data_IF_875511058181
#
_entry.id   IF_875511058181
#
_cell.length_a   1.000
_cell.length_b   1.000
_cell.length_c   1.000
_cell.angle_alpha   90.00
_cell.angle_beta   90.00
_cell.angle_gamma   90.00
#
_symmetry.space_group_name_H-M   'P 1'
#
loop_
_entity.id
_entity.type
_entity.pdbx_description
1 polymer ?
#
# COMPACT_ATOMS: atom_id res chain seq x y z
N UNK A 1 4.09 -10.02 29.96
CA UNK A 1 5.20 -9.80 29.17
C UNK A 1 5.14 -10.62 27.57
N UNK A 2 4.44 -12.02 28.02
CA UNK A 2 4.76 -12.45 26.24
C UNK A 2 3.82 -12.02 25.17
N UNK A 3 2.58 -11.81 25.38
CA UNK A 3 1.68 -11.02 24.56
C UNK A 3 2.44 -9.27 24.04
N UNK A 4 2.88 -8.68 24.94
CA UNK A 4 3.27 -7.67 24.59
C UNK A 4 4.55 -7.83 23.30
N UNK A 5 5.36 -8.93 24.01
CA UNK A 5 6.73 -9.28 22.77
C UNK A 5 5.37 -9.74 21.22
N UNK A 6 4.86 -10.63 21.69
CA UNK A 6 4.46 -11.28 19.92
C UNK A 6 3.58 -9.91 19.61
N UNK A 7 2.73 -9.23 19.95
CA UNK A 7 2.17 -8.10 19.38
C UNK A 7 3.25 -6.64 18.84
N UNK A 8 4.19 -6.36 19.52
CA UNK A 8 5.62 -5.99 18.94
C UNK A 8 6.01 -6.55 17.64
N UNK A 9 6.44 -8.16 17.70
CA UNK A 9 6.98 -8.43 16.55
C UNK A 9 5.65 -8.57 15.12
N UNK A 10 3.98 -9.19 15.33
CA UNK A 10 3.18 -8.86 14.60
C UNK A 10 3.28 -7.04 13.91
N UNK A 11 3.33 -6.94 14.64
CA UNK A 11 3.45 -5.27 14.21
C UNK A 11 4.70 -4.53 13.61
N UNK A 12 5.75 -5.56 13.66
CA UNK A 12 6.93 -5.23 12.59
C UNK A 12 6.93 -5.78 11.68
N UNK A 13 5.95 -6.83 11.61
CA UNK A 13 5.51 -7.59 10.28
C UNK A 13 4.52 -7.04 9.57
N UNK A 14 3.75 -5.98 10.17
CA UNK A 14 2.63 -5.31 9.51
C UNK A 14 2.78 -4.69 8.84
N UNK A 15 4.25 -3.56 9.20
CA UNK A 15 4.77 -2.85 8.19
C UNK A 15 5.91 -3.12 7.37
N UNK A 16 6.75 -4.16 7.38
CA UNK A 16 7.10 -4.89 6.22
C UNK A 16 6.37 -5.64 5.20
N UNK A 17 5.29 -5.98 5.77
CA UNK A 17 3.86 -6.84 4.75
C UNK A 17 3.51 -4.89 3.79
N UNK A 18 3.28 -3.77 4.27
CA UNK A 18 2.80 -2.70 3.77
C UNK A 18 4.62 -2.09 2.87
N UNK A 19 5.26 -2.95 2.88
CA UNK A 19 6.19 -2.49 2.86
C UNK A 19 7.55 -1.34 2.99
N UNK A 20 7.30 -1.00 4.43
CA UNK A 20 8.07 -0.49 5.12
C UNK A 20 9.71 -1.30 5.19
N UNK A 21 11.38 -1.08 4.81
CA UNK A 21 12.16 -2.13 4.85
C UNK A 21 12.42 -2.61 6.59
N UNK A 22 12.63 -3.32 7.01
CA UNK A 22 12.94 -4.16 8.59
C UNK A 22 13.84 -2.72 8.83
N UNK A 23 15.01 -2.73 8.18
CA UNK A 23 16.10 -2.16 8.75
C UNK A 23 16.31 -0.48 9.14
N UNK A 24 14.90 -0.17 8.69
CA UNK A 24 14.04 1.29 8.62
C UNK A 24 13.67 1.56 9.91
N UNK A 25 13.14 0.37 10.37
CA UNK A 25 12.54 0.06 11.96
C UNK A 25 13.28 -0.36 13.19
N UNK A 26 12.77 0.50 14.13
CA UNK A 26 13.61 -0.17 15.53
C UNK A 26 12.71 -0.07 16.16
N UNK A 27 12.70 -1.30 17.27
CA UNK A 27 11.93 -1.15 18.86
C UNK A 27 12.55 -0.83 19.79
N UNK A 28 12.17 -0.14 20.38
CA UNK A 28 12.91 0.31 21.64
C UNK A 28 11.78 -0.30 22.89
N UNK A 29 12.40 -0.85 24.03
CA UNK A 29 11.84 -0.58 24.88
C UNK A 29 11.94 0.77 25.93
N UNK A 30 10.79 1.17 26.58
CA UNK A 30 10.62 2.55 27.10
C UNK A 30 10.71 2.39 28.39
N UNK A 31 11.68 3.12 28.66
CA UNK A 31 12.08 2.89 30.21
C UNK A 31 10.74 2.86 31.37
N UNK A 32 10.94 2.49 32.85
CA UNK A 32 10.05 2.74 33.43
C UNK A 32 9.80 3.84 33.78
N UNK A 33 10.46 4.78 34.14
CA UNK A 33 10.13 6.42 34.71
C UNK A 33 9.55 7.04 33.56
N UNK A 34 9.52 6.43 32.34
CA UNK A 34 8.88 7.52 31.01
C UNK A 34 7.42 6.43 30.38
N UNK A 35 7.06 5.41 31.19
CA UNK A 35 5.96 4.95 31.16
C UNK A 35 4.74 5.58 31.71
N UNK A 36 3.80 5.81 30.70
CA UNK A 36 2.48 5.57 31.21
C UNK A 36 1.98 5.24 32.32
N UNK A 37 1.56 5.56 33.16
CA UNK A 37 1.23 5.33 34.84
C UNK A 37 0.17 3.40 34.70
N UNK A 38 -0.39 3.90 33.65
CA UNK A 38 -1.35 2.35 33.38
C UNK A 38 -0.62 1.62 33.06
N UNK A 39 0.48 1.64 32.25
CA UNK A 39 1.69 0.51 31.24
C UNK A 39 2.70 -0.16 32.31
N UNK A 40 2.46 -1.51 32.31
CA UNK A 40 3.56 -2.09 32.66
C UNK A 40 4.72 -2.73 32.27
N UNK A 41 4.50 -1.96 30.73
CA UNK A 41 5.63 -2.31 29.43
C UNK A 41 5.26 -1.70 28.66
N UNK A 42 6.35 -1.16 27.79
CA UNK A 42 5.85 -0.65 26.41
C UNK A 42 7.16 -0.65 25.48
N UNK A 43 6.66 -1.12 24.22
CA UNK A 43 7.73 -0.53 23.28
C UNK A 43 7.46 0.30 22.49
N UNK A 44 8.57 1.43 21.97
CA UNK A 44 8.47 2.29 20.56
C UNK A 44 8.93 1.54 19.48
N UNK A 45 8.07 2.08 18.54
CA UNK A 45 8.41 1.62 17.23
C UNK A 45 8.59 2.59 16.16
N UNK A 46 9.50 2.72 16.26
CA UNK A 46 10.90 4.35 15.72
C UNK A 46 10.45 3.76 13.98
N UNK A 47 11.13 5.04 13.01
CA UNK A 47 10.98 4.64 11.29
C UNK A 47 12.50 5.83 11.51
N UNK A 48 13.19 5.36 10.83
CA UNK A 48 14.42 6.46 10.39
C UNK A 48 13.61 7.23 8.57
N UNK A 49 13.08 8.80 9.32
CA UNK A 49 12.87 9.23 8.18
C UNK A 49 14.10 10.45 8.26
N UNK A 50 13.42 11.41 6.60
CA UNK A 50 14.91 11.80 6.25
C UNK A 50 15.05 12.84 7.32
N UNK A 51 14.12 13.10 8.21
CA UNK A 51 14.60 14.24 8.95
C UNK A 51 15.00 13.55 10.23
N UNK A 52 15.32 12.85 10.48
CA UNK A 52 15.83 11.61 12.22
C UNK A 52 14.70 10.50 12.24
N UNK A 53 15.07 9.89 13.44
CA UNK A 53 14.49 8.80 13.65
C UNK A 53 13.20 9.43 14.73
N UNK A 54 12.25 8.93 14.45
CA UNK A 54 10.90 9.31 15.14
C UNK A 54 9.97 8.15 15.64
N UNK A 55 9.54 7.90 16.29
CA UNK A 55 7.78 7.11 16.92
C UNK A 55 7.29 7.15 15.39
N UNK A 56 6.69 5.52 15.01
CA UNK A 56 5.86 5.55 14.19
C UNK A 56 4.61 5.18 15.07
N UNK A 57 4.84 3.78 15.91
CA UNK A 57 3.60 3.34 17.07
C UNK A 57 4.09 3.17 18.15
N UNK A 58 3.70 2.71 19.43
CA UNK A 58 3.73 2.66 20.75
C UNK A 58 2.87 1.11 20.77
N UNK A 59 3.50 0.42 21.09
CA UNK A 59 2.71 -1.07 22.00
C UNK A 59 2.88 -1.18 23.67
N UNK A 60 1.49 -0.93 23.94
CA UNK A 60 1.38 -0.65 25.51
C UNK A 60 0.88 -1.81 25.92
N UNK A 61 1.65 -2.84 26.95
CA UNK A 61 0.66 -4.12 27.97
C UNK A 61 -0.04 -2.70 29.22
N UNK A 62 -1.20 -2.68 28.94
CA UNK A 62 -1.76 -1.97 29.77
C UNK A 62 -2.39 -2.49 31.01
N UNK A 63 -2.18 -3.75 31.27
CA UNK A 63 -3.06 -4.64 32.45
C UNK A 63 -4.28 -5.04 32.25
N UNK A 64 -4.92 -5.36 33.26
CA UNK A 64 -6.78 -5.11 33.23
C UNK A 64 -7.24 -3.27 33.49
N UNK A 65 -6.18 -2.15 33.83
CA UNK A 65 -6.41 -1.12 33.76
C UNK A 65 -7.80 -0.49 33.32
N UNK A 66 -7.80 -0.81 32.33
CA UNK A 66 -9.01 0.45 31.39
C UNK A 66 -10.18 -0.27 31.78
N UNK A 67 -10.31 -2.28 31.44
CA UNK A 67 -11.54 -2.38 31.67
C UNK A 67 -11.85 -2.53 32.89
N UNK A 68 -11.05 -2.57 34.08
CA UNK A 68 -11.60 -2.19 35.59
C UNK A 68 -12.24 -0.96 35.65
N UNK A 69 -11.68 0.64 35.46
CA UNK A 69 -11.82 1.60 35.35
C UNK A 69 -13.67 1.53 34.33
N UNK A 70 -13.33 1.12 33.47
CA UNK A 70 -14.58 1.01 32.63
C UNK A 70 -16.02 -0.06 33.41
N UNK A 71 -15.84 -0.92 34.08
CA UNK A 71 -16.64 -1.70 34.72
C UNK A 71 -17.08 -1.11 36.25
N UNK A 72 -15.75 -0.42 36.82
CA UNK A 72 -16.15 0.62 37.93
C UNK A 72 -17.14 2.14 37.17
N UNK A 73 -16.77 2.31 36.35
CA UNK A 73 -17.72 3.74 36.07
C UNK A 73 -19.08 3.32 35.34
N UNK A 74 -19.15 2.04 34.92
CA UNK A 74 -20.27 1.94 34.05
C UNK A 74 -21.31 0.93 35.08
N UNK A 75 -20.63 0.28 36.03
CA UNK A 75 -21.34 -0.42 37.01
C UNK A 75 -21.77 -1.74 36.21
N UNK A 76 -21.26 -2.17 35.03
CA UNK A 76 -21.83 -3.48 34.42
C UNK A 76 -20.17 -4.47 34.36
N UNK A 77 -20.69 -5.74 34.50
CA UNK A 77 -19.44 -6.92 34.41
C UNK A 77 -18.90 -6.41 33.05
N UNK A 78 -17.61 -6.83 33.43
CA UNK A 78 -16.25 -6.75 31.89
C UNK A 78 -15.65 -8.02 32.47
N UNK A 79 -15.72 -8.94 33.05
CA UNK A 79 -15.60 -9.99 33.33
C UNK A 79 -15.46 -10.84 31.92
N UNK A 80 -14.59 -11.57 31.69
CA UNK A 80 -13.73 -12.89 31.02
C UNK A 80 -14.81 -14.17 31.79
N UNK A 81 -15.27 -14.70 31.24
CA UNK A 81 -15.54 -16.68 31.34
C UNK A 81 -14.68 -17.29 31.15
N UNK A 82 -13.43 -17.86 31.74
CA UNK A 82 -12.81 -19.25 30.50
C UNK A 82 -13.43 -20.20 30.79
N UNK A 83 -14.24 -20.90 30.21
CA UNK A 83 -14.82 -21.77 29.81
C UNK A 83 -13.88 -23.24 30.15
N UNK A 84 -12.56 -23.22 30.13
CA UNK A 84 -11.31 -24.13 30.61
C UNK A 84 -11.21 -24.52 31.59
N UNK A 85 -10.90 -23.24 32.58
CA UNK A 85 -10.60 -23.18 33.52
C UNK A 85 -11.68 -22.89 34.46
N UNK A 86 -13.25 -22.63 34.28
CA UNK A 86 -13.99 -21.96 35.03
C UNK A 86 -13.76 -21.22 35.83
N UNK A 87 -12.67 -19.90 35.28
CA UNK A 87 -12.63 -18.54 36.50
C UNK A 87 -13.09 -17.59 35.10
N UNK A 88 -13.33 -16.70 36.41
CA UNK A 88 -13.47 -15.20 35.90
C UNK A 88 -12.52 -14.47 36.12
N UNK A 89 -12.06 -13.52 35.22
CA UNK A 89 -10.98 -12.29 35.47
C UNK A 89 -11.30 -11.19 34.10
N UNK A 90 -11.16 -10.16 34.93
CA UNK A 90 -11.10 -9.14 33.86
C UNK A 90 -9.57 -9.12 33.06
N UNK A 91 -9.96 -9.60 31.54
CA UNK A 91 -8.98 -9.53 30.32
C UNK A 91 -8.01 -8.08 30.56
N UNK A 92 -6.77 -8.78 30.35
CA UNK A 92 -5.51 -7.50 30.19
C UNK A 92 -5.50 -7.11 28.56
N UNK A 93 -4.96 -5.97 28.59
CA UNK A 93 -4.68 -5.43 27.13
C UNK A 93 -3.44 -5.23 26.72
N UNK A 94 -3.34 -5.79 25.54
CA UNK A 94 -2.18 -5.07 24.81
C UNK A 94 -2.75 -4.23 23.90
N UNK A 95 -2.42 -2.83 23.97
CA UNK A 95 -2.58 -1.75 22.66
C UNK A 95 -1.35 -1.72 22.01
N UNK A 96 -1.73 -1.94 20.49
CA UNK A 96 -0.93 -1.42 19.76
C UNK A 96 -1.49 -0.12 19.14
N UNK A 97 -0.88 1.11 18.84
CA UNK A 97 -1.62 2.55 18.48
C UNK A 97 -0.34 3.38 17.69
N UNK A 98 -0.80 3.43 16.41
CA UNK A 98 -0.30 4.27 15.02
C UNK A 98 -0.96 4.76 14.62
N UNK A 99 -0.46 6.22 14.44
CA UNK A 99 -0.98 6.86 13.99
C UNK A 99 -0.85 7.11 12.58
N UNK A 100 -1.86 6.86 11.41
CA UNK A 100 -2.50 6.93 10.43
C UNK A 100 -1.35 8.06 9.43
N UNK A 101 -1.64 9.00 9.65
CA UNK A 101 -0.71 10.28 8.90
C UNK A 101 0.56 10.11 8.95
N UNK A 102 1.27 9.13 10.16
CA UNK A 102 2.74 9.24 10.45
C UNK A 102 2.90 7.97 9.32
N UNK A 103 1.70 7.20 9.53
CA UNK A 103 2.24 5.53 8.60
C UNK A 103 2.50 6.31 7.26
N UNK A 104 1.08 7.09 6.10
CA UNK A 104 1.31 7.49 5.21
C UNK A 104 2.34 8.07 4.78
N UNK A 105 3.26 8.75 5.88
CA UNK A 105 4.50 9.85 5.56
C UNK A 105 5.79 8.58 5.44
N UNK A 106 5.25 7.91 6.31
CA UNK A 106 6.47 6.79 6.32
C UNK A 106 6.46 5.85 5.34
N UNK A 107 5.73 5.64 4.86
CA UNK A 107 4.97 4.92 3.14
C UNK A 107 6.05 5.85 2.24
N UNK A 108 5.45 6.87 1.93
CA UNK A 108 5.81 8.00 1.09
C UNK A 108 7.72 8.04 0.94
N UNK A 109 8.03 8.15 2.30
CA UNK A 109 9.31 7.94 2.50
C UNK A 109 10.16 6.61 2.02
N UNK A 110 9.64 5.99 2.17
CA UNK A 110 10.40 4.86 2.00
C UNK A 110 9.97 4.11 0.46
N UNK A 111 8.93 4.61 -0.13
CA UNK A 111 8.60 4.14 -1.81
C UNK A 111 9.27 5.55 -2.59
N UNK A 112 9.84 6.70 -1.92
CA UNK A 112 10.78 7.52 -2.86
C UNK A 112 11.69 7.00 -3.22
N UNK A 113 11.79 7.49 -4.85
CA UNK A 113 13.19 7.31 -5.23
C UNK A 113 13.73 7.79 -6.66
N UNK A 114 14.89 8.01 -7.21
CA UNK A 114 14.78 8.40 -8.14
C UNK A 114 16.16 7.41 -9.18
N UNK A 115 15.86 7.31 -10.04
CA UNK A 115 16.82 6.36 -11.46
C UNK A 115 16.69 7.15 -12.22
N UNK A 116 17.24 6.46 -13.19
CA UNK A 116 17.43 7.05 -14.70
C UNK A 116 16.61 5.69 -15.76
N UNK A 117 15.87 6.86 -16.75
CA UNK A 117 15.16 6.14 -18.03
C UNK A 117 14.90 6.24 -19.22
N UNK A 118 15.14 5.87 -20.26
CA UNK A 118 15.01 7.02 -21.39
C UNK A 118 13.76 7.76 -21.24
N UNK A 119 13.65 8.58 -22.16
CA UNK A 119 12.98 9.24 -22.40
C UNK A 119 12.31 8.57 -23.88
N UNK A 120 11.09 9.24 -25.09
CA UNK A 120 10.62 8.74 -26.03
C UNK A 120 11.56 8.49 -27.06
N UNK A 121 12.99 9.59 -27.23
CA UNK A 121 13.80 9.74 -28.26
C UNK A 121 14.97 9.09 -27.63
N UNK A 122 14.80 8.20 -26.39
CA UNK A 122 15.93 7.15 -25.66
C UNK A 122 17.11 7.71 -24.97
N UNK A 123 16.92 8.96 -24.94
CA UNK A 123 17.58 9.98 -24.08
C UNK A 123 17.78 9.50 -22.84
N UNK A 124 18.59 8.93 -21.78
CA UNK A 124 18.46 8.85 -20.58
C UNK A 124 17.89 10.16 -19.96
N UNK A 125 17.20 10.05 -18.84
CA UNK A 125 16.56 11.34 -18.00
C UNK A 125 16.41 10.54 -17.05
N UNK A 126 16.56 11.89 -16.34
CA UNK A 126 16.13 11.63 -14.38
C UNK A 126 14.43 11.26 -14.18
N UNK A 127 14.08 9.95 -13.43
CA UNK A 127 13.12 9.59 -12.95
C UNK A 127 12.25 9.71 -11.41
N UNK A 128 11.55 10.22 -11.44
CA UNK A 128 11.18 10.06 -9.65
C UNK A 128 10.42 8.73 -9.97
N UNK A 129 9.82 8.41 -8.96
CA UNK A 129 9.22 7.13 -8.57
C UNK A 129 8.71 7.35 -6.92
N UNK A 130 7.29 6.66 -7.16
CA UNK A 130 6.96 6.22 -5.88
C UNK A 130 6.66 4.69 -5.96
N UNK A 131 7.54 3.86 -5.35
CA UNK A 131 7.63 2.53 -5.44
C UNK A 131 6.71 1.77 -3.99
N UNK A 132 5.66 1.96 -4.75
CA UNK A 132 4.50 1.67 -3.30
C UNK A 132 4.27 0.09 -3.94
N UNK A 133 4.67 -0.89 -2.81
CA UNK A 133 3.50 -1.79 -3.33
C UNK A 133 2.34 -1.83 -3.79
N UNK A 134 2.05 -2.72 -4.88
CA UNK A 134 0.93 -2.83 -5.57
C UNK A 134 -0.46 -3.03 -4.45
N UNK A 135 -0.42 -3.45 -3.16
CA UNK A 135 -1.56 -3.78 -2.70
C UNK A 135 -1.80 -2.68 -1.61
N UNK A 136 -0.72 -1.58 -2.18
CA UNK A 136 -1.05 -0.23 -1.22
C UNK A 136 -1.04 0.80 -1.68
N UNK A 137 -0.58 1.14 -2.90
CA UNK A 137 -0.65 2.00 -3.99
C UNK A 137 -1.94 2.44 -4.26
N UNK A 138 -2.36 3.95 -4.32
CA UNK A 138 -3.65 4.13 -3.79
C UNK A 138 -4.56 3.81 -5.21
N UNK A 139 -3.62 3.89 -6.87
CA UNK A 139 -4.03 3.78 -8.15
C UNK A 139 -3.73 2.55 -8.09
N UNK A 140 -4.17 1.46 -8.42
CA UNK A 140 -3.37 0.14 -9.37
C UNK A 140 -3.12 0.10 -10.41
N UNK A 141 -4.16 0.75 -11.34
CA UNK A 141 -4.01 0.81 -13.15
C UNK A 141 -4.41 1.78 -13.43
N UNK A 142 -3.69 2.23 -14.48
CA UNK A 142 -3.64 3.61 -14.93
C UNK A 142 -3.92 2.89 -16.76
N UNK A 143 -5.14 3.55 -17.32
CA UNK A 143 -5.12 3.18 -19.11
C UNK A 143 -4.85 4.26 -19.72
N UNK A 144 -4.79 4.45 -20.89
CA UNK A 144 -4.15 5.00 -21.75
C UNK A 144 -4.84 4.88 -23.69
N UNK A 145 -5.44 5.60 -23.73
CA UNK A 145 -5.38 5.40 -25.30
C UNK A 145 -4.34 6.32 -25.89
N UNK A 146 -3.48 5.29 -26.68
CA UNK A 146 -2.31 5.90 -27.47
C UNK A 146 -2.57 7.15 -28.61
N UNK A 147 -3.76 7.12 -28.71
CA UNK A 147 -3.97 8.99 -29.61
C UNK A 147 -5.29 9.14 -28.86
N UNK A 148 -5.58 9.97 -28.41
CA UNK A 148 -6.79 11.30 -27.70
C UNK A 148 -7.74 11.39 -29.39
N UNK A 149 -7.05 11.67 -30.41
CA UNK A 149 -8.09 11.88 -31.44
C UNK A 149 -8.41 11.14 -32.47
N UNK A 150 -8.62 9.74 -31.84
CA UNK A 150 -8.68 8.78 -32.01
C UNK A 150 -9.82 7.99 -31.67
N UNK A 151 -11.49 8.33 -31.98
CA UNK A 151 -12.15 7.91 -31.08
C UNK A 151 -12.32 6.63 -30.91
N UNK A 152 -12.29 5.35 -31.66
CA UNK A 152 -12.18 4.01 -31.01
C UNK A 152 -11.15 3.47 -30.35
N UNK A 153 -9.80 4.11 -30.31
CA UNK A 153 -9.03 4.11 -29.23
C UNK A 153 -9.43 4.25 -27.82
N UNK A 154 -10.12 5.72 -27.79
CA UNK A 154 -10.72 6.34 -26.81
C UNK A 154 -11.98 5.36 -26.25
N UNK A 155 -12.50 5.17 -27.28
CA UNK A 155 -14.05 4.32 -26.76
C UNK A 155 -13.33 2.93 -25.63
N UNK A 156 -12.51 1.98 -26.60
CA UNK A 156 -12.10 0.76 -25.95
C UNK A 156 -10.87 1.29 -24.67
N UNK A 157 -10.47 2.17 -24.50
CA UNK A 157 -10.10 2.80 -22.94
C UNK A 157 -10.81 2.91 -21.95
N UNK A 158 -12.34 3.37 -22.36
CA UNK A 158 -12.90 3.88 -21.26
C UNK A 158 -13.58 2.01 -20.87
N UNK A 159 -14.18 1.51 -21.94
CA UNK A 159 -14.19 0.36 -21.92
C UNK A 159 -13.70 -0.81 -21.11
N UNK A 160 -11.79 -0.75 -20.79
CA UNK A 160 -11.17 -1.41 -20.44
C UNK A 160 -10.97 -0.60 -18.75
N UNK A 161 -11.54 0.43 -18.37
CA UNK A 161 -11.72 1.24 -17.60
C UNK A 161 -13.22 0.67 -16.79
N UNK A 162 -13.73 0.78 -17.26
CA UNK A 162 -15.04 -0.19 -16.53
C UNK A 162 -14.82 -1.48 -16.33
N UNK A 163 -14.01 -2.13 -17.13
CA UNK A 163 -14.18 -3.43 -16.75
C UNK A 163 -13.63 -3.80 -15.72
N UNK A 164 -12.27 -2.69 -15.39
CA UNK A 164 -11.00 -2.75 -14.29
C UNK A 164 -11.96 -2.56 -12.76
N UNK A 165 -12.70 -1.12 -12.57
CA UNK A 165 -13.41 -0.37 -11.82
C UNK A 165 -14.11 -1.72 -10.62
N UNK A 166 -14.34 -2.42 -11.47
CA UNK A 166 -15.46 -3.02 -10.00
C UNK A 166 -14.21 -4.36 -9.33
N UNK A 167 -13.12 -4.24 -9.60
CA UNK A 167 -11.77 -4.74 -9.10
C UNK A 167 -10.88 -4.00 -8.10
N UNK A 168 -10.69 -3.13 -8.85
CA UNK A 168 -9.53 -1.78 -8.43
C UNK A 168 -10.26 -0.56 -8.66
N UNK A 169 -9.29 0.69 -7.84
CA UNK A 169 -9.33 1.94 -8.35
C UNK A 169 -8.18 2.05 -9.94
N UNK A 170 -8.92 2.46 -10.96
CA UNK A 170 -7.98 2.84 -11.91
C UNK A 170 -8.16 4.59 -12.53
N UNK A 171 -7.37 4.85 -12.75
CA UNK A 171 -7.04 6.03 -13.50
C UNK A 171 -6.86 6.19 -14.85
N UNK A 172 -7.58 6.78 -15.62
CA UNK A 172 -7.85 7.25 -17.09
C UNK A 172 -7.09 8.66 -17.51
N UNK A 173 -6.28 8.53 -18.48
CA UNK A 173 -5.42 9.48 -18.90
C UNK A 173 -5.17 9.70 -20.61
N UNK A 174 -5.42 10.79 -21.21
CA UNK A 174 -5.75 11.03 -22.64
C UNK A 174 -4.72 12.39 -22.91
N UNK A 175 -4.07 12.86 -21.74
CA UNK A 175 -3.30 14.18 -21.82
C UNK A 175 -2.04 14.26 -22.20
N UNK A 176 -1.74 14.88 -23.58
CA UNK A 176 -0.08 14.78 -23.86
C UNK A 176 0.32 13.26 -24.17
N UNK A 177 1.58 13.46 -24.10
CA UNK A 177 2.27 12.25 -25.12
C UNK A 177 2.56 11.20 -24.16
N UNK A 178 2.35 9.99 -24.99
CA UNK A 178 2.10 8.24 -23.61
C UNK A 178 3.31 8.15 -23.29
N UNK A 179 4.74 8.86 -23.18
CA UNK A 179 5.81 8.59 -22.55
C UNK A 179 5.37 9.89 -21.06
N UNK A 180 4.99 10.77 -21.09
CA UNK A 180 4.47 11.82 -20.11
C UNK A 180 3.14 11.20 -19.17
N UNK A 181 2.66 10.20 -19.66
CA UNK A 181 1.25 10.03 -18.78
C UNK A 181 2.15 8.91 -17.92
N UNK A 182 2.61 8.11 -18.75
CA UNK A 182 3.69 7.29 -17.47
C UNK A 182 4.62 7.91 -16.56
N UNK A 183 5.45 9.01 -17.32
CA UNK A 183 5.87 9.41 -15.73
C UNK A 183 4.73 10.12 -14.83
N UNK A 184 3.83 10.23 -15.11
CA UNK A 184 2.73 11.10 -13.74
C UNK A 184 2.58 9.77 -13.13
N UNK A 185 1.95 9.00 -13.74
CA UNK A 185 2.00 7.52 -12.94
C UNK A 185 2.86 7.23 -12.21
N UNK A 186 3.83 7.19 -12.60
CA UNK A 186 5.85 6.57 -11.90
C UNK A 186 5.43 7.56 -10.66
N UNK A 187 5.48 8.64 -10.84
CA UNK A 187 5.24 9.80 -9.68
C UNK A 187 4.22 9.91 -8.54
N UNK A 188 3.42 9.73 -8.76
CA UNK A 188 2.26 8.87 -7.84
C UNK A 188 2.38 7.65 -7.58
N UNK A 189 2.87 6.75 -7.70
CA UNK A 189 3.04 5.21 -7.51
C UNK A 189 2.06 4.39 -7.76
N UNK A 190 1.48 4.86 -9.11
CA UNK A 190 0.59 3.33 -10.07
C UNK A 190 1.61 2.44 -10.62
N UNK A 191 1.64 1.44 -10.16
CA UNK A 191 2.51 -0.13 -10.18
C UNK A 191 1.88 -0.53 -12.02
N UNK A 192 0.88 -0.46 -12.23
CA UNK A 192 0.83 -0.98 -13.74
C UNK A 192 0.34 0.15 -14.68
N UNK A 193 0.58 0.57 -15.97
CA UNK A 193 -0.48 1.00 -16.85
C UNK A 193 -0.29 0.42 -18.44
N UNK A 194 -1.56 0.33 -18.68
CA UNK A 194 -2.67 0.12 -19.97
C UNK A 194 -2.12 0.87 -21.14
N UNK A 195 -1.60 0.24 -21.75
CA UNK A 195 -1.74 1.49 -23.23
C UNK A 195 -2.75 0.47 -24.29
N UNK A 196 -3.69 1.18 -25.03
CA UNK A 196 -4.46 0.82 -26.28
C UNK A 196 -3.96 1.76 -27.30
N UNK A 197 -3.68 1.00 -28.19
CA UNK A 197 -3.08 0.97 -29.22
C UNK A 197 -3.67 0.51 -30.66
N UNK A 198 -3.36 0.87 -31.89
CA UNK A 198 -4.26 0.32 -33.42
C UNK A 198 -3.94 -1.63 -33.32
N UNK A 199 -2.91 -1.85 -32.72
CA UNK A 199 -3.28 -3.74 -32.00
C UNK A 199 -4.38 -3.86 -31.80
N UNK A 200 -4.83 -3.27 -30.49
CA UNK A 200 -6.10 -3.54 -29.64
C UNK A 200 -7.02 -3.54 -30.55
N UNK A 201 -6.72 -2.94 -31.46
CA UNK A 201 -8.68 -2.78 -32.33
C UNK A 201 -8.09 -3.86 -33.46
N UNK A 202 -7.22 -4.17 -33.94
CA UNK A 202 -6.68 -5.03 -35.00
C UNK A 202 -6.40 -4.81 -36.28
N UNK A 203 -5.89 -3.33 -36.31
CA UNK A 203 -5.98 -2.66 -37.62
C UNK A 203 -4.41 -2.79 -38.11
N UNK A 204 -3.09 -3.09 -37.51
CA UNK A 204 -2.45 -3.99 -38.23
C UNK A 204 -2.17 -5.29 -38.33
N UNK A 205 -2.62 -5.92 -37.25
CA UNK A 205 -2.68 -7.53 -36.93
C UNK A 205 -3.87 -7.99 -36.40
N UNK A 206 -5.02 -8.62 -37.35
CA UNK A 206 -5.83 -8.97 -36.24
C UNK A 206 -6.14 -10.31 -35.31
N UNK A 207 -5.13 -10.61 -35.25
CA UNK A 207 -4.19 -11.69 -34.19
C UNK A 207 -4.10 -11.04 -32.90
N UNK A 208 -3.60 -9.86 -32.86
CA UNK A 208 -3.67 -8.55 -31.73
C UNK A 208 -4.89 -8.02 -31.50
N UNK A 209 -6.20 -8.44 -31.90
CA UNK A 209 -7.19 -7.78 -31.58
C UNK A 209 -7.39 -8.10 -30.24
N UNK A 210 -8.41 -7.05 -29.23
CA UNK A 210 -8.19 -7.30 -27.92
C UNK A 210 -7.46 -7.23 -26.82
N UNK A 211 -6.29 -7.48 -27.50
CA UNK A 211 -4.95 -7.24 -26.96
C UNK A 211 -4.09 -5.75 -26.16
N UNK A 212 -4.09 -5.78 -25.34
CA UNK A 212 -3.15 -4.41 -24.96
C UNK A 212 -1.96 -4.41 -24.25
N UNK A 213 -1.30 -3.24 -24.35
CA UNK A 213 0.51 -3.37 -23.84
C UNK A 213 0.02 -3.28 -22.48
N UNK A 214 1.06 -4.34 -21.06
CA UNK A 214 0.94 -3.44 -20.01
C UNK A 214 2.04 -3.41 -19.45
N UNK A 215 2.61 -2.26 -19.01
CA UNK A 215 3.63 -1.78 -18.41
C UNK A 215 3.64 -2.10 -16.70
N UNK A 216 4.99 -2.30 -16.13
CA UNK A 216 5.40 -2.69 -15.06
C UNK A 216 6.16 -1.32 -14.70
N UNK A 217 5.64 -0.84 -13.39
CA UNK A 217 6.27 0.76 -13.13
C UNK A 217 7.98 0.49 -12.62
N UNK A 218 8.35 -0.75 -12.20
CA UNK A 218 9.59 -0.60 -11.58
C UNK A 218 10.66 -1.15 -12.57
N UNK A 219 9.94 -2.25 -13.24
CA UNK A 219 10.94 -2.66 -14.20
C UNK A 219 10.89 -1.73 -15.77
N UNK A 220 9.82 -1.38 -15.27
CA UNK A 220 9.01 -0.66 -16.76
C UNK A 220 8.73 -1.76 -18.20
N UNK A 221 8.95 -2.57 -18.19
CA UNK A 221 9.03 -3.83 -18.59
C UNK A 221 7.51 -3.95 -19.60
N UNK A 222 7.23 -4.13 -20.56
CA UNK A 222 5.57 -4.22 -21.27
C UNK A 222 5.83 -5.22 -21.83
N UNK A 223 4.63 -5.93 -21.44
CA UNK A 223 4.20 -7.18 -22.26
C UNK A 223 2.87 -7.36 -22.94
N UNK A 224 2.42 -7.97 -24.02
CA UNK A 224 1.15 -8.27 -24.68
C UNK A 224 0.34 -9.17 -24.07
N UNK A 225 -1.04 -8.23 -23.50
CA UNK A 225 -2.06 -9.05 -23.21
C UNK A 225 -3.22 -9.10 -23.69
N UNK A 226 -4.23 -10.28 -23.32
CA UNK A 226 -5.55 -9.87 -23.92
C UNK A 226 -6.05 -9.15 -22.88
N UNK A 227 -7.30 -8.22 -22.97
CA UNK A 227 -8.60 -7.67 -22.37
C UNK A 227 -8.96 -8.26 -21.67
N UNK A 228 -9.30 -9.77 -22.11
CA UNK A 228 -10.30 -10.70 -21.13
C UNK A 228 -9.32 -11.32 -19.69
N UNK A 229 -8.28 -11.18 -20.09
CA UNK A 229 -7.27 -11.69 -18.97
C UNK A 229 -6.73 -10.61 -18.16
N UNK A 230 -6.89 -9.83 -18.39
CA UNK A 230 -6.21 -8.49 -17.73
C UNK A 230 -6.79 -8.55 -16.30
N UNK A 231 -7.95 -8.41 -15.53
CA UNK A 231 -8.82 -8.36 -14.39
C UNK A 231 -7.76 -9.33 -13.43
N UNK A 232 -7.41 -10.77 -13.85
CA UNK A 232 -7.11 -11.65 -13.33
C UNK A 232 -5.82 -11.39 -13.05
N UNK A 233 -5.15 -10.92 -14.07
CA UNK A 233 -3.54 -10.57 -14.18
C UNK A 233 -3.54 -9.67 -13.02
N UNK A 234 -3.95 -8.46 -13.53
CA UNK A 234 -3.77 -7.24 -12.14
C UNK A 234 -4.12 -7.43 -10.88
N UNK A 235 -5.48 -8.15 -10.59
CA UNK A 235 -5.47 -8.57 -9.17
C UNK A 235 -4.69 -9.92 -8.54
N UNK A 236 -4.39 -10.81 -9.16
CA UNK A 236 -2.81 -11.34 -8.78
C UNK A 236 -1.58 -11.11 -8.14
N UNK A 237 -1.73 -9.79 -8.65
CA UNK A 237 -0.35 -8.63 -8.27
C UNK A 237 -0.81 -8.07 -7.05
N UNK A 238 -2.16 -7.03 -7.15
CA UNK A 238 -2.59 -6.82 -6.20
C UNK A 238 -2.91 -7.17 -4.67
N UNK A 239 -3.20 -8.72 -4.43
CA UNK A 239 -3.98 -9.03 -3.66
C UNK A 239 -2.69 -9.32 -1.99
#
# INVERSE_FOLDING_TARGET
>A
MQWLDYWKEERLKFYENIGIARDNLHALTVPDEERAFYSKGTYDIEYDFPFGRQELEGVAYRTDYDLSQHQKASGKSLEYFDEETKQKFIPHVVEPSAGVDRTVLALICEAYSEDEAPDEKGKMEMRIVLRFRPRIAPIKCAVFPLLKNKEPLVAKAKEIVALLRPHMYVFYDETGAIGRRYRRQDEIGTPFGVTVDFETLGEKDPALRDTVTLRDRDSMKQERVTVKDLPGILVSHIS
#
